data_IF_095751648012
#
_entry.id   IF_095751648012
#
_cell.length_a   1.000
_cell.length_b   1.000
_cell.length_c   1.000
_cell.angle_alpha   90.00
_cell.angle_beta   90.00
_cell.angle_gamma   90.00
#
_symmetry.space_group_name_H-M   'P 1'
#
loop_
_entity.id
_entity.type
_entity.pdbx_description
1 polymer ?
#
# COMPACT_ATOMS: atom_id res chain seq x y z
N UNK A 1 13.58 -15.25 -18.06
CA UNK A 1 12.36 -14.63 -18.64
C UNK A 1 11.98 -15.33 -20.03
N UNK A 2 13.29 -15.89 -20.90
CA UNK A 2 12.76 -16.28 -22.03
C UNK A 2 12.02 -17.35 -21.95
N UNK A 3 12.47 -18.52 -21.33
CA UNK A 3 11.79 -20.04 -20.98
C UNK A 3 10.37 -19.17 -20.79
N UNK A 4 9.94 -18.31 -19.44
CA UNK A 4 8.61 -18.36 -18.81
C UNK A 4 7.85 -17.49 -20.32
N UNK A 5 8.12 -16.82 -21.00
CA UNK A 5 7.63 -15.89 -22.13
C UNK A 5 7.52 -17.23 -23.03
N UNK A 6 8.30 -18.23 -23.29
CA UNK A 6 7.70 -19.51 -23.99
C UNK A 6 6.58 -20.29 -23.39
N UNK A 7 7.07 -20.65 -22.30
CA UNK A 7 6.33 -21.34 -21.65
C UNK A 7 4.33 -20.64 -21.27
N UNK A 8 4.43 -19.50 -21.06
CA UNK A 8 2.87 -18.56 -21.35
C UNK A 8 2.56 -18.83 -22.79
N UNK A 9 3.08 -18.50 -23.82
CA UNK A 9 2.75 -18.60 -24.93
C UNK A 9 2.33 -20.12 -25.50
N UNK A 10 2.97 -21.37 -24.78
CA UNK A 10 2.64 -22.59 -24.96
C UNK A 10 1.14 -22.96 -24.00
N UNK A 11 0.75 -22.44 -22.95
CA UNK A 11 0.07 -22.50 -22.24
C UNK A 11 -1.55 -21.58 -22.85
N UNK A 12 -1.20 -20.62 -23.73
CA UNK A 12 -2.42 -20.27 -24.60
C UNK A 12 -3.47 -20.92 -25.09
N UNK A 13 -3.45 -21.87 -25.33
CA UNK A 13 -4.38 -23.03 -25.61
C UNK A 13 -5.60 -23.57 -24.58
N UNK A 14 -4.97 -23.40 -22.93
CA UNK A 14 -5.65 -24.17 -22.13
C UNK A 14 -5.80 -23.16 -21.20
N UNK A 15 -5.92 -21.68 -21.85
CA UNK A 15 -6.93 -20.66 -21.04
C UNK A 15 -8.08 -20.33 -20.89
N UNK A 16 -8.93 -20.08 -20.22
CA UNK A 16 -10.25 -20.04 -20.27
C UNK A 16 -10.55 -18.81 -20.58
N UNK A 17 -10.68 -18.15 -21.83
CA UNK A 17 -11.41 -16.67 -21.87
C UNK A 17 -12.34 -16.10 -21.34
N UNK A 18 -12.07 -15.24 -20.58
CA UNK A 18 -13.61 -14.91 -19.72
C UNK A 18 -13.72 -13.39 -20.63
N UNK A 19 -14.87 -13.18 -20.98
CA UNK A 19 -15.42 -12.03 -21.60
C UNK A 19 -14.90 -10.55 -20.51
N UNK A 20 -14.23 -9.52 -21.41
CA UNK A 20 -14.18 -8.58 -20.37
C UNK A 20 -15.03 -7.71 -19.95
N UNK A 21 -15.10 -7.67 -18.45
CA UNK A 21 -16.09 -6.59 -17.75
C UNK A 21 -16.01 -5.19 -18.02
N UNK A 22 -15.43 -4.62 -19.14
CA UNK A 22 -15.25 -3.02 -19.53
C UNK A 22 -13.86 -2.28 -18.21
N UNK A 23 -13.80 -1.49 -18.62
CA UNK A 23 -12.64 -0.85 -17.83
C UNK A 23 -12.92 -0.23 -16.59
N UNK A 24 -12.83 -0.48 -14.99
CA UNK A 24 -12.43 -0.16 -14.04
C UNK A 24 -12.83 1.72 -13.91
N UNK A 25 -11.90 2.09 -14.45
CA UNK A 25 -10.86 3.30 -14.71
C UNK A 25 -11.63 4.35 -15.06
N UNK A 26 -12.75 3.72 -16.89
CA UNK A 26 -13.77 4.68 -17.11
C UNK A 26 -14.68 4.86 -16.38
N UNK A 27 -15.29 3.55 -15.77
CA UNK A 27 -16.48 3.82 -14.06
C UNK A 27 -16.06 5.06 -13.20
N UNK A 28 -14.92 4.89 -13.12
CA UNK A 28 -14.36 6.06 -12.25
C UNK A 28 -14.71 7.72 -13.13
N UNK A 29 -14.14 7.35 -13.60
CA UNK A 29 -14.28 8.67 -14.36
C UNK A 29 -15.66 9.09 -14.39
N UNK A 30 -16.53 8.25 -15.08
CA UNK A 30 -17.91 8.63 -15.42
C UNK A 30 -18.71 8.93 -14.68
N UNK A 31 -18.85 8.55 -13.17
CA UNK A 31 -19.03 9.01 -11.74
C UNK A 31 -18.37 10.09 -11.70
N UNK A 32 -17.38 10.55 -11.72
CA UNK A 32 -16.25 11.82 -11.20
C UNK A 32 -17.45 12.81 -12.01
N UNK A 33 -17.63 12.75 -13.43
CA UNK A 33 -17.89 13.77 -14.80
C UNK A 33 -19.18 13.78 -14.22
N UNK A 34 -19.91 12.78 -14.47
CA UNK A 34 -21.92 13.01 -14.22
C UNK A 34 -21.86 13.76 -13.04
N UNK A 35 -21.23 13.45 -11.81
CA UNK A 35 -21.25 14.24 -10.83
C UNK A 35 -21.21 15.72 -10.75
N UNK A 36 -20.12 15.94 -11.59
CA UNK A 36 -19.83 17.45 -11.51
C UNK A 36 -20.54 17.75 -12.68
N UNK A 37 -20.88 17.18 -13.68
CA UNK A 37 -22.30 18.06 -14.26
C UNK A 37 -23.56 17.99 -13.58
N UNK A 38 -23.85 17.12 -12.51
CA UNK A 38 -25.35 17.36 -12.11
C UNK A 38 -24.76 17.99 -10.27
N UNK A 39 -23.54 18.74 -10.61
CA UNK A 39 -23.24 19.61 -9.43
C UNK A 39 -24.75 20.67 -8.79
N UNK A 40 -25.28 21.67 -10.27
CA UNK A 40 -25.90 22.52 -9.28
C UNK A 40 -27.77 21.96 -9.32
N UNK A 41 -27.49 20.47 -8.90
CA UNK A 41 -28.88 19.87 -8.73
C UNK A 41 -29.14 19.63 -7.13
N UNK A 42 -29.66 19.54 -6.99
CA UNK A 42 -30.07 19.92 -5.29
C UNK A 42 -30.99 18.06 -5.45
N UNK A 43 -30.78 17.58 -4.07
CA UNK A 43 -30.94 16.04 -3.83
C UNK A 43 -31.78 16.15 -3.10
N UNK A 44 -32.77 14.86 -2.98
CA UNK A 44 -34.36 15.19 -3.28
C UNK A 44 -34.15 14.56 -1.09
N UNK A 45 -34.69 15.17 -0.74
CA UNK A 45 -35.06 15.04 0.64
C UNK A 45 -35.64 13.75 1.01
N UNK A 46 -35.28 13.02 2.36
CA UNK A 46 -35.32 11.77 2.46
C UNK A 46 -36.23 10.90 2.62
N UNK A 47 -37.30 11.72 2.30
CA UNK A 47 -38.78 11.03 2.20
C UNK A 47 -39.33 10.72 0.82
N UNK A 48 -38.72 10.94 -0.27
CA UNK A 48 -38.58 10.70 -1.91
C UNK A 48 -37.71 9.63 -2.48
N UNK A 49 -36.96 9.10 -1.78
CA UNK A 49 -35.94 8.16 -2.43
C UNK A 49 -36.32 6.94 -3.48
N UNK A 50 -37.57 6.52 -3.23
CA UNK A 50 -38.14 5.40 -3.94
C UNK A 50 -38.34 6.04 -5.08
N UNK A 51 -37.60 5.91 -5.92
CA UNK A 51 -37.58 5.74 -7.82
C UNK A 51 -36.07 7.03 -8.02
N UNK A 52 -35.75 7.98 -7.21
CA UNK A 52 -34.95 9.32 -7.83
C UNK A 52 -33.67 8.87 -8.24
N UNK A 53 -33.06 7.54 -7.84
CA UNK A 53 -32.00 7.24 -7.80
C UNK A 53 -31.67 5.86 -8.82
N UNK A 54 -30.78 6.16 -9.58
CA UNK A 54 -30.58 4.87 -11.09
C UNK A 54 -29.81 3.38 -10.21
N UNK A 55 -30.85 2.56 -10.23
CA UNK A 55 -30.31 1.07 -9.47
C UNK A 55 -30.69 0.29 -10.31
N UNK A 56 -30.36 -0.26 -11.21
CA UNK A 56 -30.47 -1.63 -12.09
C UNK A 56 -30.49 -2.61 -11.41
N UNK A 57 -32.05 -3.53 -11.56
CA UNK A 57 -31.59 -4.77 -10.93
C UNK A 57 -30.22 -5.58 -11.85
N UNK A 58 -29.30 -5.97 -11.22
CA UNK A 58 -28.19 -7.07 -11.46
C UNK A 58 -28.81 -8.50 -11.81
N UNK A 59 -28.75 -8.88 -12.53
CA UNK A 59 -28.83 -10.65 -13.10
C UNK A 59 -28.14 -11.86 -12.10
N UNK A 60 -27.05 -11.19 -11.22
CA UNK A 60 -26.34 -12.00 -10.84
C UNK A 60 -26.51 -11.85 -9.02
N UNK A 61 -26.88 -12.35 -8.74
CA UNK A 61 -26.91 -12.92 -6.79
C UNK A 61 -26.17 -12.43 -6.06
N UNK A 62 -24.80 -12.86 -6.60
CA UNK A 62 -23.92 -12.83 -6.04
C UNK A 62 -22.60 -11.50 -5.61
N UNK A 63 -22.98 -10.16 -6.19
CA UNK A 63 -23.10 -8.77 -5.96
C UNK A 63 -23.51 -8.22 -4.78
N UNK A 64 -22.57 -8.12 -3.89
CA UNK A 64 -22.93 -7.52 -2.64
C UNK A 64 -23.30 -6.18 -3.08
N UNK A 65 -24.58 -5.81 -2.76
CA UNK A 65 -25.54 -4.58 -2.67
C UNK A 65 -25.08 -3.41 -1.56
N UNK A 66 -24.84 -2.57 -2.11
CA UNK A 66 -23.94 -1.37 -0.92
C UNK A 66 -25.06 -0.76 -0.42
N UNK A 67 -25.46 -0.42 0.66
CA UNK A 67 -26.94 0.88 1.09
C UNK A 67 -26.14 1.98 1.10
N UNK A 68 -27.05 2.52 0.43
CA UNK A 68 -26.88 4.18 0.11
C UNK A 68 -26.09 4.99 1.32
N UNK A 69 -24.87 5.50 1.29
CA UNK A 69 -23.98 6.04 2.38
C UNK A 69 -24.03 7.18 2.47
N UNK A 70 -24.66 8.15 3.02
CA UNK A 70 -24.77 9.37 3.98
C UNK A 70 -23.09 10.07 3.24
N UNK A 71 -22.60 9.85 3.23
CA UNK A 71 -21.06 9.66 2.82
C UNK A 71 -20.62 10.18 1.31
N UNK A 72 -20.24 11.25 1.09
CA UNK A 72 -19.71 12.12 -0.30
C UNK A 72 -21.09 12.46 -0.62
N UNK A 73 -21.94 13.22 -0.51
CA UNK A 73 -23.06 13.41 -0.63
C UNK A 73 -23.23 13.65 -2.42
N UNK A 74 -22.26 14.46 -2.68
CA UNK A 74 -21.89 14.71 -4.01
C UNK A 74 -22.00 13.99 -4.92
N UNK A 75 -21.50 12.69 -4.85
CA UNK A 75 -20.89 11.46 -5.76
C UNK A 75 -22.32 11.40 -6.04
N UNK A 76 -23.26 11.26 -4.76
CA UNK A 76 -25.00 10.79 -5.59
C UNK A 76 -25.31 11.48 -6.39
N UNK A 77 -24.76 12.44 -6.99
CA UNK A 77 -25.85 13.25 -7.93
C UNK A 77 -25.19 12.40 -9.18
N UNK A 78 -24.30 11.66 -9.22
CA UNK A 78 -24.00 11.08 -10.84
C UNK A 78 -25.64 9.99 -11.03
N UNK A 79 -26.08 9.26 -9.79
CA UNK A 79 -27.18 8.13 -9.77
C UNK A 79 -29.03 8.99 -10.16
N UNK A 80 -28.46 10.30 -9.88
CA UNK A 80 -29.70 10.91 -10.14
C UNK A 80 -30.56 10.92 -11.51
N UNK A 81 -31.56 10.52 -11.30
CA UNK A 81 -32.18 10.25 -12.84
C UNK A 81 -32.89 11.66 -13.12
N UNK A 82 -33.00 12.21 -13.92
CA UNK A 82 -33.52 13.47 -14.28
C UNK A 82 -34.79 13.22 -15.66
N UNK A 83 -35.79 13.84 -15.28
CA UNK A 83 -37.69 13.26 -16.01
C UNK A 83 -37.04 13.61 -17.23
N UNK A 84 -36.13 13.62 -17.97
CA UNK A 84 -35.51 13.57 -19.27
C UNK A 84 -34.79 12.83 -19.69
N UNK A 85 -33.95 12.04 -18.80
CA UNK A 85 -33.32 10.57 -18.82
C UNK A 85 -33.73 9.76 -18.82
N UNK A 86 -35.03 9.23 -19.35
CA UNK A 86 -36.25 8.22 -19.21
C UNK A 86 -36.21 7.83 -20.66
N UNK A 87 -35.01 6.93 -21.06
CA UNK A 87 -34.47 6.59 -22.09
C UNK A 87 -34.31 5.45 -22.30
N UNK A 88 -34.78 4.51 -22.90
CA UNK A 88 -34.59 2.78 -23.04
C UNK A 88 -32.57 2.55 -22.76
N UNK A 89 -33.13 1.13 -21.74
CA UNK A 89 -32.08 0.99 -21.50
C UNK A 89 -30.25 0.87 -22.82
N UNK A 90 -30.79 0.46 -23.84
CA UNK A 90 -29.47 0.52 -24.80
C UNK A 90 -29.35 1.73 -25.66
N UNK A 91 -29.56 2.80 -25.26
CA UNK A 91 -29.27 3.84 -25.51
C UNK A 91 -28.99 4.97 -24.79
N UNK A 92 -28.51 4.57 -23.43
CA UNK A 92 -27.83 5.56 -22.25
C UNK A 92 -26.73 6.08 -22.25
N UNK A 93 -26.29 7.11 -21.84
CA UNK A 93 -25.02 7.84 -21.68
C UNK A 93 -24.12 7.41 -20.52
N UNK A 94 -23.53 6.65 -20.49
CA UNK A 94 -22.53 6.02 -18.90
C UNK A 94 -22.10 7.49 -18.24
N UNK A 95 -21.58 8.52 -19.11
CA UNK A 95 -21.23 9.99 -18.89
C UNK A 95 -21.89 10.68 -18.02
N UNK A 96 -23.53 10.64 -18.07
CA UNK A 96 -24.32 11.79 -17.74
C UNK A 96 -24.83 10.76 -16.90
N UNK A 97 -25.57 9.92 -16.38
CA UNK A 97 -26.21 8.65 -15.34
C UNK A 97 -24.97 7.20 -14.56
N UNK A 98 -25.09 7.45 -13.95
CA UNK A 98 -24.27 6.24 -13.33
C UNK A 98 -25.09 5.46 -12.46
N UNK A 99 -25.02 4.02 -12.18
CA UNK A 99 -25.70 3.98 -11.23
C UNK A 99 -25.72 3.73 -9.70
N UNK A 100 -26.10 3.68 -9.00
CA UNK A 100 -25.88 3.80 -7.49
C UNK A 100 -24.77 2.54 -7.05
N UNK A 101 -24.92 1.49 -7.47
CA UNK A 101 -23.45 0.53 -7.15
C UNK A 101 -21.96 1.09 -7.69
N UNK A 102 -22.23 1.79 -8.99
CA UNK A 102 -20.92 2.36 -9.51
C UNK A 102 -20.24 3.68 -8.66
N UNK A 103 -21.16 4.25 -7.75
CA UNK A 103 -20.91 5.59 -7.13
C UNK A 103 -20.83 5.02 -5.75
N UNK A 104 -21.26 3.70 -4.97
CA UNK A 104 -21.10 2.95 -3.84
C UNK A 104 -19.85 2.72 -3.92
N UNK A 105 -19.23 2.16 -4.99
CA UNK A 105 -17.92 1.62 -5.52
C UNK A 105 -16.52 2.44 -5.27
N UNK A 106 -16.99 3.61 -5.62
CA UNK A 106 -16.18 4.88 -5.91
C UNK A 106 -15.91 5.49 -4.49
N UNK A 107 -16.91 5.73 -4.02
CA UNK A 107 -16.91 5.90 -2.62
C UNK A 107 -16.18 4.90 -1.58
N UNK A 108 -15.96 3.55 -1.64
CA UNK A 108 -14.66 2.66 -1.01
C UNK A 108 -13.86 3.08 -1.33
N UNK A 109 -13.66 3.07 -2.19
CA UNK A 109 -12.10 3.50 -3.26
C UNK A 109 -11.15 4.71 -2.38
N UNK A 110 -12.34 5.96 -2.41
CA UNK A 110 -12.00 7.08 -1.90
C UNK A 110 -11.80 6.66 -0.46
N UNK A 111 -12.32 6.21 0.69
CA UNK A 111 -12.05 5.64 1.85
C UNK A 111 -11.12 4.93 2.01
N UNK A 112 -10.70 3.73 1.08
CA UNK A 112 -8.77 3.34 1.07
C UNK A 112 -7.87 4.26 0.88
N UNK A 113 -7.93 5.46 0.24
CA UNK A 113 -7.18 5.97 -0.14
C UNK A 113 -5.84 6.32 0.93
N UNK A 114 -6.80 7.56 1.82
CA UNK A 114 -5.95 7.76 2.97
C UNK A 114 -4.76 6.81 3.63
N UNK A 115 -5.26 5.83 3.54
CA UNK A 115 -4.38 4.42 4.11
C UNK A 115 -3.48 3.91 3.32
N UNK A 116 -3.96 3.61 2.09
CA UNK A 116 -2.99 3.61 1.00
C UNK A 116 -1.74 4.81 0.98
N UNK A 117 -2.16 5.90 0.86
CA UNK A 117 -0.94 7.32 0.84
C UNK A 117 -0.06 7.05 2.54
N UNK A 118 -0.86 6.77 3.23
CA UNK A 118 -0.16 6.72 4.66
C UNK A 118 0.97 5.87 4.65
N UNK A 119 0.51 4.64 4.26
CA UNK A 119 1.88 3.32 3.63
C UNK A 119 2.45 3.77 2.73
N UNK A 120 2.38 4.43 1.96
CA UNK A 120 3.26 5.20 1.31
C UNK A 120 4.62 5.56 1.80
N UNK A 121 4.21 6.83 2.71
CA UNK A 121 5.32 7.91 3.38
C UNK A 121 5.64 6.77 4.59
N UNK A 122 5.30 6.32 5.07
CA UNK A 122 5.58 5.87 6.51
C UNK A 122 6.43 4.21 6.48
N UNK A 123 6.53 3.45 5.43
CA UNK A 123 6.56 2.20 5.46
C UNK A 123 7.63 2.26 4.59
N UNK A 124 6.85 2.44 3.06
CA UNK A 124 7.53 2.16 1.81
C UNK A 124 8.68 3.00 1.04
N UNK A 125 8.72 4.10 1.59
CA UNK A 125 10.12 4.92 1.39
C UNK A 125 10.95 4.41 2.17
N UNK A 126 10.89 3.95 3.78
CA UNK A 126 11.89 3.72 4.36
C UNK A 126 12.48 2.11 3.63
N UNK A 127 11.34 1.38 2.84
CA UNK A 127 11.83 -0.10 2.15
C UNK A 127 12.51 0.57 0.69
N UNK A 128 12.18 1.78 0.25
CA UNK A 128 13.08 1.82 -0.82
C UNK A 128 14.48 2.38 -0.88
N UNK A 129 14.55 3.40 0.36
CA UNK A 129 15.68 3.58 1.14
C UNK A 129 16.77 2.54 1.44
N UNK A 130 16.43 1.47 2.02
CA UNK A 130 16.65 0.23 2.97
C UNK A 130 17.95 -0.11 2.02
N UNK A 131 17.82 -0.06 0.69
CA UNK A 131 18.98 -1.04 -0.19
C UNK A 131 19.86 0.28 -1.19
N UNK A 132 20.12 1.37 -0.31
CA UNK A 132 20.97 2.31 -1.08
C UNK A 132 21.90 3.10 0.52
N UNK A 133 21.06 3.58 1.32
CA UNK A 133 21.96 4.12 2.60
C UNK A 133 22.76 3.18 3.75
N UNK A 134 21.94 2.08 4.15
CA UNK A 134 22.22 1.09 5.11
C UNK A 134 23.33 0.58 4.50
N UNK A 135 23.99 0.50 3.52
CA UNK A 135 25.06 -0.17 2.48
C UNK A 135 26.10 0.65 2.32
N UNK A 136 25.73 2.04 1.81
CA UNK A 136 26.47 3.10 2.65
C UNK A 136 27.47 3.31 3.64
N UNK A 137 26.30 3.44 4.85
CA UNK A 137 26.86 3.28 6.36
C UNK A 137 27.59 2.23 6.46
N UNK A 138 26.94 1.04 6.21
CA UNK A 138 28.16 -0.34 6.45
C UNK A 138 29.31 -0.28 6.05
N UNK A 139 29.33 -0.12 4.46
CA UNK A 139 30.98 0.79 4.21
C UNK A 139 32.07 1.54 5.33
N UNK A 140 30.87 2.33 6.38
CA UNK A 140 32.09 3.18 7.10
C UNK A 140 32.17 3.12 8.85
N UNK A 141 31.63 1.07 8.76
CA UNK A 141 31.64 0.93 9.45
C UNK A 141 32.62 -0.15 9.83
N UNK A 142 33.16 -0.56 10.88
CA UNK A 142 33.58 -2.08 11.25
C UNK A 142 32.32 -2.85 10.87
N UNK A 143 33.57 -3.88 9.75
CA UNK A 143 32.45 -5.16 9.04
C UNK A 143 33.17 -6.64 9.32
N UNK A 144 34.07 -6.27 10.78
CA UNK A 144 34.51 -7.47 11.64
C UNK A 144 33.18 -8.55 12.59
N UNK A 145 32.83 -9.58 12.40
CA UNK A 145 32.10 -10.14 13.14
C UNK A 145 32.79 -10.52 14.50
N UNK A 146 32.68 -9.53 15.77
CA UNK A 146 33.04 -9.76 17.15
C UNK A 146 34.18 -10.16 17.31
N UNK A 147 35.07 -9.61 16.61
CA UNK A 147 36.63 -9.60 16.94
C UNK A 147 37.15 -10.69 15.96
N UNK A 148 36.60 -11.26 14.77
CA UNK A 148 37.50 -12.40 14.29
C UNK A 148 37.87 -11.55 13.65
N UNK A 149 38.71 -11.72 12.25
CA UNK A 149 38.99 -11.80 11.36
C UNK A 149 38.46 -12.03 9.78
N UNK A 150 37.34 -12.43 10.09
CA UNK A 150 36.03 -12.31 8.71
C UNK A 150 35.00 -11.18 8.69
N UNK A 151 35.82 -10.45 7.11
CA UNK A 151 34.73 -9.31 7.37
C UNK A 151 33.70 -9.58 6.05
N UNK A 152 32.70 -9.06 6.91
CA UNK A 152 31.34 -9.39 6.05
C UNK A 152 31.28 -8.25 4.79
N UNK A 153 31.00 -8.74 3.83
CA UNK A 153 30.26 -7.78 3.08
C UNK A 153 29.38 -6.79 3.19
N UNK A 154 29.35 -5.68 2.66
CA UNK A 154 28.08 -4.25 3.36
C UNK A 154 27.04 -4.66 2.21
N UNK A 155 27.09 -5.46 1.41
CA UNK A 155 25.67 -5.74 0.49
C UNK A 155 24.96 -6.97 1.88
N UNK A 156 25.94 -7.79 1.92
CA UNK A 156 25.26 -8.92 2.48
C UNK A 156 24.36 -8.61 3.78
N UNK A 157 23.76 -7.54 4.81
CA UNK A 157 23.71 -6.67 5.58
C UNK A 157 22.30 -6.75 5.47
N UNK A 158 21.63 -7.03 4.38
CA UNK A 158 20.24 -7.10 3.44
C UNK A 158 20.00 -8.48 4.35
N UNK A 159 20.31 -9.34 4.39
CA UNK A 159 20.53 -11.24 4.63
C UNK A 159 20.11 -10.92 6.05
N UNK A 160 19.83 -9.92 6.82
CA UNK A 160 19.14 -9.57 8.01
C UNK A 160 17.57 -9.17 8.30
N UNK A 161 17.29 -8.73 7.06
CA UNK A 161 15.59 -8.74 7.06
C UNK A 161 15.08 -10.09 6.49
N UNK A 162 15.68 -11.14 5.35
CA UNK A 162 15.57 -12.43 4.61
C UNK A 162 15.20 -12.94 6.33
N UNK A 163 16.27 -12.94 6.79
CA UNK A 163 16.36 -13.86 7.93
C UNK A 163 15.46 -13.70 9.01
N UNK A 164 14.80 -12.22 9.35
CA UNK A 164 13.93 -11.81 10.65
C UNK A 164 12.58 -12.29 9.71
N UNK A 165 12.59 -11.74 8.50
CA UNK A 165 11.49 -12.44 7.98
C UNK A 165 10.82 -13.65 7.84
N UNK A 166 12.05 -14.37 7.68
CA UNK A 166 11.83 -16.35 7.82
C UNK A 166 11.80 -16.51 9.08
N UNK A 167 12.06 -16.06 10.11
CA UNK A 167 11.81 -16.53 11.41
C UNK A 167 10.43 -15.99 12.04
N UNK A 168 10.31 -14.53 11.56
CA UNK A 168 9.22 -14.19 12.26
C UNK A 168 7.75 -14.46 11.71
N UNK A 169 7.81 -14.76 10.45
CA UNK A 169 6.37 -14.82 9.70
C UNK A 169 5.81 -16.22 10.33
N UNK A 170 6.39 -17.66 10.46
CA UNK A 170 6.17 -19.04 10.72
C UNK A 170 5.79 -18.33 12.55
N UNK A 171 6.39 -17.48 13.44
CA UNK A 171 6.62 -17.65 14.84
C UNK A 171 4.68 -16.77 14.50
N UNK A 172 5.11 -15.75 13.87
CA UNK A 172 3.63 -14.71 13.87
C UNK A 172 2.15 -15.93 13.74
N UNK A 173 2.61 -16.74 12.53
CA UNK A 173 1.56 -17.31 12.34
C UNK A 173 1.04 -18.64 13.08
N UNK A 174 2.17 -19.24 13.78
CA UNK A 174 1.58 -20.82 14.39
C UNK A 174 1.31 -20.16 16.10
N UNK A 175 2.27 -19.39 16.64
CA UNK A 175 2.52 -18.94 17.95
C UNK A 175 1.58 -17.82 18.69
N UNK A 176 1.91 -16.07 17.67
CA UNK A 176 1.41 -15.09 17.90
C UNK A 176 -0.37 -15.10 17.27
N UNK A 177 -0.21 -15.14 16.46
CA UNK A 177 -1.60 -15.42 15.70
C UNK A 177 -3.01 -15.91 16.51
N UNK A 178 -2.50 -17.35 16.88
CA UNK A 178 -3.64 -18.25 17.90
C UNK A 178 -3.37 -17.88 19.32
N UNK A 179 -2.36 -17.43 19.89
CA UNK A 179 -1.93 -16.88 21.22
C UNK A 179 -3.11 -15.56 21.46
N UNK A 180 -3.15 -14.61 20.52
CA UNK A 180 -3.73 -13.43 20.50
C UNK A 180 -5.23 -13.87 20.02
N UNK A 181 -6.11 -14.47 19.22
CA UNK A 181 -7.19 -15.35 18.84
C UNK A 181 -7.83 -15.65 20.49
N UNK A 182 -6.87 -16.73 21.03
CA UNK A 182 -7.24 -16.72 22.22
C UNK A 182 -7.60 -15.91 23.30
N UNK A 183 -6.88 -14.76 23.28
CA UNK A 183 -7.02 -13.77 24.51
C UNK A 183 -8.34 -13.12 23.75
N UNK A 184 -8.32 -12.53 22.36
CA UNK A 184 -9.50 -11.59 21.92
C UNK A 184 -10.84 -12.31 21.53
N UNK A 185 -10.69 -13.47 21.42
CA UNK A 185 -12.06 -14.16 21.02
C UNK A 185 -12.62 -13.85 19.84
N UNK A 186 -11.74 -13.61 19.01
CA UNK A 186 -12.15 -12.76 18.10
C UNK A 186 -11.43 -13.61 16.18
N UNK A 187 -11.84 -13.94 15.93
CA UNK A 187 -11.29 -15.38 14.19
C UNK A 187 -10.26 -13.71 13.76
N UNK A 188 -9.06 -14.64 13.54
CA UNK A 188 -7.73 -14.11 12.91
C UNK A 188 -7.08 -12.84 14.20
N UNK A 189 -7.59 -12.78 15.64
CA UNK A 189 -7.00 -12.48 16.75
C UNK A 189 -6.85 -10.76 16.40
N UNK A 190 -5.80 -10.06 15.81
CA UNK A 190 -5.75 -8.82 15.39
C UNK A 190 -6.29 -8.20 14.27
N UNK A 191 -7.01 -6.83 14.15
CA UNK A 191 -7.67 -6.53 13.09
C UNK A 191 -7.04 -6.20 12.19
N UNK A 192 -7.72 -6.03 11.35
CA UNK A 192 -6.57 -5.43 9.97
C UNK A 192 -6.12 -4.16 9.87
N UNK A 193 -6.44 -3.31 9.93
CA UNK A 193 -6.24 -1.98 10.24
C UNK A 193 -5.47 -1.36 11.81
N UNK A 194 -5.67 -2.99 12.72
CA UNK A 194 -4.38 -3.07 13.94
C UNK A 194 -3.32 -3.38 13.23
N UNK A 195 -3.07 -4.65 12.82
CA UNK A 195 -2.04 -5.13 11.77
C UNK A 195 -1.10 -4.12 11.19
N UNK A 196 -1.78 -3.11 10.28
CA UNK A 196 -1.09 -2.09 9.46
C UNK A 196 -0.81 -0.95 10.30
N UNK A 197 -1.62 -0.28 11.17
CA UNK A 197 -1.15 0.04 12.56
C UNK A 197 0.35 -0.13 13.10
N UNK A 198 0.81 -1.57 13.43
CA UNK A 198 1.70 -2.29 13.59
C UNK A 198 2.84 -2.14 12.75
N UNK A 199 2.60 -2.02 11.83
CA UNK A 199 3.43 -2.26 10.55
C UNK A 199 4.16 -0.81 10.46
N UNK A 200 3.25 0.27 10.70
CA UNK A 200 3.72 1.93 10.66
C UNK A 200 4.72 1.75 12.05
N UNK A 201 4.06 1.57 12.79
CA UNK A 201 4.93 1.49 14.37
C UNK A 201 6.28 1.17 14.24
N UNK A 202 6.57 -0.25 13.47
CA UNK A 202 7.54 -1.17 12.98
C UNK A 202 8.56 0.00 12.40
N UNK A 203 8.08 0.59 11.08
CA UNK A 203 8.55 1.32 10.25
C UNK A 203 9.23 2.26 10.83
N UNK A 204 8.38 3.47 12.09
CA UNK A 204 8.97 4.54 12.42
C UNK A 204 10.14 3.85 13.46
N UNK A 205 9.77 3.24 13.78
CA UNK A 205 11.28 2.52 15.23
C UNK A 205 12.33 2.39 14.18
N UNK A 206 12.11 1.78 13.09
CA UNK A 206 13.09 1.32 11.66
C UNK A 206 14.19 2.63 11.77
N UNK A 207 13.33 3.56 11.30
CA UNK A 207 14.02 5.17 10.85
C UNK A 207 14.17 5.44 12.06
N UNK A 208 13.89 5.41 13.46
CA UNK A 208 14.15 6.14 14.81
C UNK A 208 15.72 5.67 14.98
N UNK A 209 15.71 3.88 14.71
CA UNK A 209 16.89 3.17 14.84
C UNK A 209 18.06 4.25 13.63
N UNK A 210 17.81 4.06 12.72
CA UNK A 210 18.93 4.29 11.40
C UNK A 210 19.27 5.88 11.63
N UNK A 211 18.24 6.86 12.24
CA UNK A 211 18.94 8.03 13.00
C UNK A 211 20.00 7.86 14.21
N UNK A 212 19.61 7.30 15.16
CA UNK A 212 20.16 7.18 16.55
C UNK A 212 21.80 6.54 15.92
N UNK A 213 21.77 5.04 15.23
CA UNK A 213 23.28 4.65 14.60
C UNK A 213 23.85 5.28 14.12
N UNK A 214 23.24 6.44 13.32
CA UNK A 214 24.19 7.36 12.06
C UNK A 214 24.89 8.50 12.79
N UNK A 215 23.60 9.07 13.84
CA UNK A 215 24.29 10.16 14.99
C UNK A 215 25.84 9.30 15.19
N UNK A 216 25.20 8.54 15.92
CA UNK A 216 26.52 7.50 17.05
C UNK A 216 27.70 7.06 16.35
N UNK A 217 27.17 6.80 15.23
CA UNK A 217 28.56 6.56 14.27
C UNK A 217 29.32 7.51 13.66
N UNK A 218 28.77 8.50 13.41
CA UNK A 218 29.23 10.24 12.86
C UNK A 218 30.22 10.43 14.27
N UNK A 219 29.82 10.62 15.01
CA UNK A 219 30.48 11.04 16.67
C UNK A 219 31.59 9.84 16.98
N UNK A 220 31.79 9.30 16.59
CA UNK A 220 32.63 7.97 16.94
C UNK A 220 34.33 8.45 15.75
N UNK A 221 33.06 8.57 14.61
CA UNK A 221 34.27 9.19 12.80
C UNK A 221 35.02 10.42 13.50
N UNK A 222 34.43 11.46 14.09
CA UNK A 222 34.94 12.37 14.29
C UNK A 222 35.69 12.55 15.42
N UNK A 223 36.03 11.90 16.10
CA UNK A 223 36.64 11.63 17.53
C UNK A 223 37.99 10.77 17.38
N UNK A 224 37.88 10.20 16.07
CA UNK A 224 38.61 9.20 15.80
C UNK A 224 39.45 9.51 15.01
N UNK A 225 40.87 9.25 14.90
CA UNK A 225 42.08 10.13 14.02
C UNK A 225 42.14 9.32 13.18
N UNK A 226 41.29 8.36 12.58
CA UNK A 226 41.16 7.31 11.17
C UNK A 226 41.36 8.12 10.04
N UNK A 227 42.32 7.90 9.69
CA UNK A 227 42.50 8.84 8.16
C UNK A 227 41.26 8.05 6.61
N UNK A 228 41.03 7.40 6.82
CA UNK A 228 40.00 6.64 6.22
C UNK A 228 38.61 7.21 6.43
N UNK A 229 37.78 8.01 7.49
CA UNK A 229 36.55 8.28 7.90
C UNK A 229 36.11 6.57 8.23
N UNK A 230 36.30 5.55 8.75
CA UNK A 230 35.36 4.79 9.63
C UNK A 230 35.47 4.58 10.49
N UNK A 231 34.37 4.69 10.87
CA UNK A 231 34.20 4.61 12.48
C UNK A 231 34.22 3.75 13.62
N UNK A 232 34.86 3.36 14.29
CA UNK A 232 35.22 1.76 15.32
C UNK A 232 33.78 1.62 15.79
N UNK A 233 32.92 1.33 15.01
CA UNK A 233 31.56 0.71 15.26
C UNK A 233 31.35 -0.42 14.46
N UNK A 234 30.93 -1.34 15.34
CA UNK A 234 30.11 -2.88 14.73
C UNK A 234 29.00 -2.62 13.78
N UNK A 235 29.42 -3.26 12.25
CA UNK A 235 27.91 -3.32 11.81
C UNK A 235 27.30 -3.66 12.04
N UNK A 236 26.99 -5.16 13.31
CA UNK A 236 25.75 -5.26 13.94
C UNK A 236 24.85 -4.44 14.55
N UNK A 237 25.33 -3.30 14.56
CA UNK A 237 24.43 -1.84 15.25
C UNK A 237 23.39 -1.82 13.72
N UNK A 238 23.64 -2.23 12.84
CA UNK A 238 22.31 -1.54 11.68
C UNK A 238 21.49 -2.86 11.85
N UNK A 239 21.35 -4.09 13.00
CA UNK A 239 20.52 -4.96 12.78
C UNK A 239 19.09 -4.77 13.59
N UNK A 240 18.89 -3.86 14.50
CA UNK A 240 17.92 -3.30 14.82
C UNK A 240 17.03 -2.51 13.87
N UNK A 241 17.61 -1.65 12.97
CA UNK A 241 16.56 -1.12 11.69
C UNK A 241 16.42 -1.82 11.01
N UNK A 242 17.14 -3.10 10.68
CA UNK A 242 17.00 -4.32 9.43
C UNK A 242 16.05 -5.18 9.81
N UNK A 243 15.82 -5.41 11.64
CA UNK A 243 14.41 -6.47 12.33
C UNK A 243 13.37 -5.72 12.39
N UNK A 244 13.03 -4.27 12.62
CA UNK A 244 11.93 -3.28 12.56
C UNK A 244 11.58 -3.24 11.16
N UNK A 245 11.94 -3.19 10.20
CA UNK A 245 11.95 -2.90 8.83
C UNK A 245 11.22 -4.33 8.19
N UNK A 246 11.95 -5.54 8.72
CA UNK A 246 11.13 -6.22 8.12
C UNK A 246 10.11 -7.33 8.97
N UNK A 247 9.70 -6.50 9.79
CA UNK A 247 8.36 -6.75 10.70
C UNK A 247 7.57 -5.87 9.93
N UNK A 248 7.76 -4.52 10.07
CA UNK A 248 7.34 -3.66 9.23
C UNK A 248 6.42 -4.38 8.56
N UNK A 249 7.64 -4.63 7.06
CA UNK A 249 6.97 -5.30 6.01
C UNK A 249 6.21 -6.07 6.03
N UNK A 250 6.43 -7.30 6.57
CA UNK A 250 5.03 -8.05 7.19
C UNK A 250 3.97 -8.04 7.57
N UNK A 251 3.91 -7.35 8.58
CA UNK A 251 2.56 -6.34 9.00
C UNK A 251 1.78 -5.42 8.25
N UNK A 252 2.42 -5.01 7.19
CA UNK A 252 1.89 -4.28 6.48
C UNK A 252 1.34 -4.70 4.90
N UNK A 253 2.63 -6.27 4.60
CA UNK A 253 1.70 -7.07 3.22
C UNK A 253 0.72 -7.33 3.50
N UNK A 254 0.37 -8.36 4.61
CA UNK A 254 -0.08 -9.05 5.20
C UNK A 254 -1.49 -8.38 6.04
N UNK A 255 -1.74 -7.20 6.27
CA UNK A 255 -2.95 -6.51 6.55
C UNK A 255 -3.03 -5.67 5.18
N UNK A 256 -2.66 -5.37 4.93
CA UNK A 256 -3.20 -4.50 3.34
C UNK A 256 -3.51 -5.26 2.59
N UNK A 257 -2.90 -6.59 2.15
CA UNK A 257 -3.71 -7.56 1.26
C UNK A 257 -5.30 -8.28 1.73
N UNK A 258 -5.14 -8.25 3.02
CA UNK A 258 -6.47 -8.85 3.69
C UNK A 258 -6.98 -7.61 4.15
N UNK A 259 -7.11 -6.20 4.11
CA UNK A 259 -7.80 -4.77 4.12
C UNK A 259 -8.60 -4.72 2.68
N UNK A 260 -8.02 -4.80 1.39
CA UNK A 260 -8.15 -4.46 0.45
C UNK A 260 -8.94 -5.86 -0.15
N UNK A 261 -8.71 -6.86 0.23
CA UNK A 261 -9.62 -7.89 -0.10
C UNK A 261 -10.99 -8.19 0.42
N UNK A 262 -11.25 -7.57 2.00
CA UNK A 262 -12.12 -7.45 2.50
C UNK A 262 -12.87 -5.92 2.18
N UNK A 263 -12.55 -5.03 1.92
CA UNK A 263 -12.99 -3.65 2.01
C UNK A 263 -13.18 -3.14 0.74
N UNK A 264 -12.56 -3.81 -0.32
CA UNK A 264 -12.65 -3.57 -1.93
C UNK A 264 -14.47 -3.99 -2.24
N UNK A 265 -14.87 -3.39 -3.27
CA UNK A 265 -15.81 -4.14 -3.97
C UNK A 265 -15.75 -5.25 -4.97
N UNK A 266 -16.30 -5.92 -4.87
CA UNK A 266 -15.95 -7.22 -6.40
C UNK A 266 -15.49 -6.58 -7.48
N UNK A 267 -16.32 -5.64 -8.16
CA UNK A 267 -15.51 -5.14 -9.54
C UNK A 267 -14.57 -4.22 -9.43
N UNK A 268 -13.97 -4.08 -8.09
CA UNK A 268 -12.73 -3.20 -7.90
C UNK A 268 -11.41 -3.92 -7.18
N UNK A 269 -11.60 -5.12 -6.82
CA UNK A 269 -10.66 -5.72 -6.01
C UNK A 269 -9.26 -6.00 -7.05
N UNK A 270 -9.79 -6.32 -7.99
CA UNK A 270 -8.23 -6.60 -9.25
C UNK A 270 -7.14 -4.95 -8.88
N UNK A 271 -8.05 -3.65 -9.07
CA UNK A 271 -7.53 -2.46 -8.76
C UNK A 271 -7.04 -2.44 -7.04
N UNK A 272 -7.61 -2.81 -6.18
CA UNK A 272 -7.09 -2.95 -4.97
C UNK A 272 -5.83 -3.90 -4.63
N UNK A 273 -5.40 -4.83 -5.70
CA UNK A 273 -4.31 -5.45 -5.30
C UNK A 273 -3.36 -4.61 -6.20
N UNK A 274 -3.68 -4.27 -7.33
CA UNK A 274 -2.45 -3.26 -8.13
C UNK A 274 -2.07 -1.89 -7.33
N UNK A 275 -3.16 -1.28 -6.11
CA UNK A 275 -2.40 -0.70 -5.55
C UNK A 275 -1.11 -0.73 -4.59
N UNK A 276 -1.47 -1.93 -3.98
CA UNK A 276 -0.44 -2.41 -3.93
C UNK A 276 1.33 -2.35 -4.43
N UNK A 277 0.93 -3.11 -5.64
CA UNK A 277 2.46 -2.90 -6.16
C UNK A 277 2.49 -1.19 -6.85
N UNK A 278 1.59 -0.44 -6.94
CA UNK A 278 1.78 1.21 -6.88
C UNK A 278 2.46 1.92 -6.09
N UNK A 279 2.31 1.43 -4.77
CA UNK A 279 2.74 1.38 -3.48
C UNK A 279 4.32 1.78 -3.12
N UNK A 280 5.18 0.62 -3.85
CA UNK A 280 6.29 0.45 -4.18
C UNK A 280 6.92 1.13 -5.14
N UNK A 281 6.35 1.56 -6.42
CA UNK A 281 6.93 2.43 -7.47
C UNK A 281 6.39 3.66 -6.74
N UNK A 282 5.35 4.50 -6.15
CA UNK A 282 5.57 5.64 -5.91
C UNK A 282 6.25 6.51 -4.57
N UNK A 283 6.44 5.13 -3.96
CA UNK A 283 7.80 5.29 -3.16
C UNK A 283 8.97 5.37 -3.66
N UNK A 284 9.40 4.90 -4.46
CA UNK A 284 11.08 4.85 -5.03
C UNK A 284 10.65 6.18 -6.06
N UNK A 285 10.01 6.84 -6.57
CA UNK A 285 9.50 8.04 -7.27
C UNK A 285 9.83 9.48 -6.04
N UNK A 286 9.21 9.10 -4.80
CA UNK A 286 9.43 10.16 -3.86
C UNK A 286 10.36 10.02 -3.34
N UNK A 287 10.76 8.97 -2.98
CA UNK A 287 12.73 8.59 -2.36
C UNK A 287 13.37 9.10 -3.62
N UNK A 288 13.53 8.78 -4.51
CA UNK A 288 14.49 10.03 -5.57
C UNK A 288 14.03 11.40 -5.53
N UNK A 289 12.88 12.04 -5.48
CA UNK A 289 13.00 12.96 -5.44
C UNK A 289 13.10 13.76 -4.24
N UNK A 290 12.78 12.74 -3.04
CA UNK A 290 13.76 13.52 -1.75
C UNK A 290 15.20 13.46 -1.32
N UNK A 291 15.64 12.72 -2.02
CA UNK A 291 17.11 12.09 -2.28
C UNK A 291 17.79 13.91 -3.35
N UNK A 292 17.24 13.89 -4.32
CA UNK A 292 17.80 14.98 -5.20
C UNK A 292 17.48 16.43 -4.30
N UNK A 293 16.33 16.30 -3.66
CA UNK A 293 16.26 17.87 -3.03
C UNK A 293 17.25 17.59 -1.93
N UNK A 294 17.63 16.89 -1.29
CA UNK A 294 18.51 16.41 0.15
C UNK A 294 20.13 17.35 -0.56
N UNK A 295 20.50 16.47 -2.01
CA UNK A 295 21.46 16.83 -2.69
C UNK A 295 21.63 17.98 -2.89
N UNK A 296 20.50 18.60 -3.30
CA UNK A 296 20.66 19.96 -4.16
C UNK A 296 20.49 21.18 -2.95
N UNK A 297 20.00 20.79 -2.00
CA UNK A 297 20.15 21.87 -0.35
C UNK A 297 21.80 21.73 -0.25
N UNK A 298 21.59 20.88 -0.09
CA UNK A 298 23.02 20.20 0.48
C UNK A 298 24.69 21.01 0.07
N UNK A 299 24.32 20.51 -1.59
CA UNK A 299 25.74 20.83 -2.27
C UNK A 299 25.55 22.79 -2.10
N UNK A 300 24.15 23.30 -1.99
CA UNK A 300 24.03 24.97 -1.70
C UNK A 300 24.68 25.40 -0.42
N UNK A 301 24.80 24.85 0.19
CA UNK A 301 24.71 25.53 1.95
C UNK A 301 25.70 24.42 3.17
N UNK A 302 26.29 23.71 2.29
CA UNK A 302 27.70 22.90 3.16
C UNK A 302 28.64 22.10 2.27
#
# INVERSE_FOLDING_TARGET
MIISIIAFFAGIKVYHNVKPGGSIFSTIAQVLVAAKHKRHLHLPDHDDNYGAFYDPLLDNDEQQRFPLTNEFRFLKKAALVIKDEKIDESSRNPWRLCSVQQVEELKCFLKIMPIWVTSIIIVNIPIAQQGIFPISQALKMDRHFFGTNFEIPAGSISAITLVTTGIFLPLYDKIIAPGIEKITMKEGGLTTLQRIGLGHVCGILSMLFVGLVEIWRRDLANSSSSSDGVAPLSVMWLAPQFMFIALSHVFQTVGHTEFFNKESPTGMRSIAKSLLCLNVAFASYVSSIIINVLHGVTMKYG
#
